data_IF_388629257478
#
_entry.id   IF_388629257478
#
_cell.length_a   1.000
_cell.length_b   1.000
_cell.length_c   1.000
_cell.angle_alpha   90.00
_cell.angle_beta   90.00
_cell.angle_gamma   90.00
#
_symmetry.space_group_name_H-M   'P 1'
#
loop_
_entity.id
_entity.type
_entity.pdbx_description
1 polymer ?
#
# COMPACT_ATOMS: atom_id res chain seq x y z
N UNK A 1 -12.68 26.52 -58.13
CA UNK A 1 -11.34 27.57 -57.25
C UNK A 1 -12.27 27.91 -56.65
N UNK A 2 -10.99 27.28 -55.36
CA UNK A 2 -11.17 27.70 -53.50
C UNK A 2 -11.42 28.64 -53.25
N UNK A 3 -12.60 29.28 -52.14
CA UNK A 3 -12.20 30.26 -51.39
C UNK A 3 -13.15 30.56 -50.58
N UNK A 4 -14.18 29.58 -49.73
CA UNK A 4 -14.65 29.82 -48.87
C UNK A 4 -13.98 28.83 -47.28
N UNK A 5 -13.37 28.13 -47.10
CA UNK A 5 -12.48 27.58 -46.13
C UNK A 5 -12.07 28.05 -45.11
N UNK A 6 -11.24 29.21 -45.65
CA UNK A 6 -10.26 29.61 -44.84
C UNK A 6 -10.71 30.94 -43.93
N UNK A 7 -12.01 31.39 -43.90
CA UNK A 7 -12.87 32.09 -43.03
C UNK A 7 -13.42 31.88 -41.67
N UNK A 8 -13.51 30.44 -41.71
CA UNK A 8 -14.26 29.91 -40.50
C UNK A 8 -13.22 29.45 -39.98
N UNK A 9 -11.61 28.95 -40.11
CA UNK A 9 -10.49 28.79 -38.89
C UNK A 9 -9.86 30.19 -38.26
N UNK A 10 -10.24 31.07 -39.02
CA UNK A 10 -10.12 32.63 -38.27
C UNK A 10 -10.45 32.76 -37.38
N UNK A 11 -12.31 32.87 -37.39
CA UNK A 11 -13.07 32.87 -36.03
C UNK A 11 -12.46 32.13 -35.29
N UNK A 12 -12.36 30.96 -35.22
CA UNK A 12 -12.10 29.89 -33.80
C UNK A 12 -11.19 30.28 -33.11
N UNK A 13 -9.70 30.20 -34.34
CA UNK A 13 -8.52 30.96 -33.32
C UNK A 13 -8.89 32.07 -32.43
N UNK A 14 -9.18 33.00 -32.95
CA UNK A 14 -9.86 34.17 -32.36
C UNK A 14 -10.55 34.15 -31.30
N UNK A 15 -11.14 33.17 -30.93
CA UNK A 15 -12.06 33.33 -29.34
C UNK A 15 -11.34 32.31 -28.13
N UNK A 16 -10.61 30.75 -29.39
CA UNK A 16 -9.73 30.15 -28.28
C UNK A 16 -8.48 31.24 -27.36
N UNK A 17 -8.32 32.06 -28.20
CA UNK A 17 -6.82 33.31 -27.69
C UNK A 17 -8.01 33.90 -26.33
N UNK A 18 -9.10 34.43 -26.68
CA UNK A 18 -9.52 35.27 -25.60
C UNK A 18 -10.23 34.60 -24.04
N UNK A 19 -10.24 33.10 -24.39
CA UNK A 19 -10.73 32.15 -23.04
C UNK A 19 -9.67 31.91 -22.20
N UNK A 20 -8.50 32.15 -22.62
CA UNK A 20 -6.63 31.75 -22.18
C UNK A 20 -6.24 32.84 -21.34
N UNK A 21 -7.20 34.06 -21.40
CA UNK A 21 -6.34 35.56 -20.72
C UNK A 21 -7.34 35.36 -20.01
N UNK A 22 -8.36 34.97 -19.42
CA UNK A 22 -9.14 35.12 -18.08
C UNK A 22 -9.34 34.39 -17.10
N UNK A 23 -7.99 33.15 -17.61
CA UNK A 23 -8.48 32.11 -16.35
C UNK A 23 -7.51 32.15 -15.26
N UNK A 24 -7.12 33.35 -14.81
CA UNK A 24 -5.77 33.60 -14.10
C UNK A 24 -5.97 34.39 -12.42
N UNK A 25 -6.07 33.65 -11.70
CA UNK A 25 -5.89 34.29 -10.26
C UNK A 25 -7.82 34.39 -9.43
N UNK A 26 -7.36 33.22 -8.92
CA UNK A 26 -8.24 33.63 -7.45
C UNK A 26 -7.42 33.50 -6.62
N UNK A 27 -7.25 35.02 -5.79
CA UNK A 27 -7.13 35.49 -4.94
C UNK A 27 -6.67 34.81 -3.66
N UNK A 28 -5.29 34.33 -3.42
CA UNK A 28 -5.24 33.79 -2.20
C UNK A 28 -5.40 34.69 -0.93
N UNK A 29 -6.03 34.08 0.22
CA UNK A 29 -6.47 34.92 1.47
C UNK A 29 -5.31 35.17 1.96
N UNK A 30 -5.32 36.80 2.19
CA UNK A 30 -4.14 37.73 3.38
C UNK A 30 -4.58 38.85 2.57
N UNK A 31 -5.90 39.52 3.33
CA UNK A 31 -5.98 40.62 4.36
C UNK A 31 -7.12 40.94 5.42
N UNK A 32 -6.35 41.32 6.34
CA UNK A 32 -7.52 41.78 7.99
C UNK A 32 -8.17 42.93 7.52
N UNK A 33 -9.04 43.53 7.49
CA UNK A 33 -9.74 44.50 7.66
C UNK A 33 -11.59 44.45 8.24
N UNK A 34 -11.82 45.21 9.39
CA UNK A 34 -13.02 44.59 10.26
C UNK A 34 -14.20 45.32 9.67
N UNK A 35 -15.31 44.33 9.91
CA UNK A 35 -16.75 44.60 10.10
C UNK A 35 -16.85 45.09 8.44
N UNK A 36 -18.29 44.18 7.82
CA UNK A 36 -19.40 44.42 7.39
C UNK A 36 -20.48 43.25 7.33
N UNK A 37 -21.66 42.88 7.54
CA UNK A 37 -22.18 41.68 7.21
C UNK A 37 -23.04 42.04 6.24
N UNK A 38 -23.06 40.85 5.09
CA UNK A 38 -24.44 40.43 3.97
C UNK A 38 -23.99 39.92 2.16
N UNK A 39 -24.24 38.61 2.54
CA UNK A 39 -24.25 38.19 1.33
C UNK A 39 -22.65 37.95 0.38
N UNK A 40 -22.46 36.47 0.80
CA UNK A 40 -21.15 35.96 -0.08
C UNK A 40 -21.57 34.44 0.22
N UNK A 41 -22.56 33.90 0.22
CA UNK A 41 -22.77 32.03 0.22
C UNK A 41 -23.39 31.62 -1.63
N UNK A 42 -23.32 32.86 -2.44
CA UNK A 42 -23.93 32.47 -3.60
C UNK A 42 -22.61 32.48 -5.05
N UNK A 43 -21.39 32.91 -4.79
CA UNK A 43 -20.91 32.92 -5.85
C UNK A 43 -19.68 32.20 -5.68
N UNK A 44 -19.91 31.55 -4.82
CA UNK A 44 -18.50 30.49 -4.42
C UNK A 44 -19.28 28.89 -5.05
N UNK A 45 -20.29 28.69 -5.43
CA UNK A 45 -20.96 27.73 -5.88
C UNK A 45 -21.13 27.82 -7.43
N UNK A 46 -21.45 29.01 -7.95
CA UNK A 46 -21.48 29.18 -9.67
C UNK A 46 -19.71 29.30 -10.10
N UNK A 47 -18.53 29.21 -9.47
CA UNK A 47 -17.76 29.47 -9.33
C UNK A 47 -17.07 27.49 -9.74
N UNK A 48 -17.55 26.91 -8.63
CA UNK A 48 -17.49 25.08 -8.59
C UNK A 48 -17.98 24.56 -9.79
N UNK A 49 -19.50 24.86 -9.97
CA UNK A 49 -20.35 24.70 -10.79
C UNK A 49 -19.63 24.72 -12.32
N UNK A 50 -19.45 25.99 -12.32
CA UNK A 50 -18.51 25.93 -13.96
C UNK A 50 -16.96 24.94 -13.95
N UNK A 51 -16.17 24.87 -13.43
CA UNK A 51 -15.26 23.93 -12.82
C UNK A 51 -15.35 22.42 -13.23
N UNK A 52 -16.93 22.35 -12.67
CA UNK A 52 -16.90 20.79 -13.01
C UNK A 52 -17.49 20.67 -14.31
N UNK A 53 -18.43 21.88 -14.95
CA UNK A 53 -18.72 21.25 -16.74
C UNK A 53 -17.83 21.47 -17.46
N UNK A 54 -16.96 22.65 -17.36
CA UNK A 54 -15.94 22.20 -18.19
C UNK A 54 -15.51 20.93 -17.91
N UNK A 55 -14.80 20.24 -16.53
CA UNK A 55 -14.10 18.96 -16.95
C UNK A 55 -15.15 17.68 -17.49
N UNK A 56 -16.56 17.71 -17.41
CA UNK A 56 -17.46 17.36 -18.04
C UNK A 56 -17.46 17.38 -19.44
N UNK A 57 -17.27 18.53 -20.10
CA UNK A 57 -17.04 19.03 -21.70
C UNK A 57 -16.11 17.96 -22.66
N UNK A 58 -14.99 18.37 -21.40
CA UNK A 58 -13.54 18.16 -21.69
C UNK A 58 -13.56 16.38 -21.84
N UNK A 59 -14.30 15.74 -20.94
CA UNK A 59 -14.16 14.45 -21.01
C UNK A 59 -14.68 13.64 -22.16
N UNK A 60 -16.25 14.41 -22.39
CA UNK A 60 -17.02 13.85 -23.46
C UNK A 60 -16.66 14.03 -24.76
N UNK A 61 -15.82 15.33 -24.97
CA UNK A 61 -14.78 15.75 -26.32
C UNK A 61 -13.81 14.88 -26.23
N UNK A 62 -12.75 14.03 -25.41
CA UNK A 62 -12.13 13.16 -25.30
C UNK A 62 -12.77 11.60 -25.91
N UNK A 63 -13.68 11.45 -25.04
CA UNK A 63 -14.42 10.20 -25.96
C UNK A 63 -15.02 10.13 -27.16
N UNK A 64 -15.41 10.86 -27.60
CA UNK A 64 -15.68 11.39 -28.79
C UNK A 64 -14.43 11.00 -29.73
N UNK A 65 -13.43 12.29 -29.87
CA UNK A 65 -12.33 11.85 -30.19
C UNK A 65 -11.90 10.14 -30.52
N UNK A 66 -11.91 9.48 -29.29
CA UNK A 66 -11.62 8.16 -28.93
C UNK A 66 -12.62 7.18 -29.77
N UNK A 67 -13.92 7.18 -29.54
CA UNK A 67 -14.58 6.70 -30.81
C UNK A 67 -14.52 6.47 -32.07
N UNK A 68 -14.22 7.88 -32.41
CA UNK A 68 -14.01 8.53 -33.99
C UNK A 68 -12.59 7.77 -34.43
N UNK A 69 -11.64 7.62 -33.82
CA UNK A 69 -10.34 7.12 -33.97
C UNK A 69 -10.57 5.57 -34.21
N UNK A 70 -11.08 4.83 -33.33
CA UNK A 70 -11.68 3.66 -33.27
C UNK A 70 -12.18 3.09 -34.25
N UNK A 71 -13.27 3.88 -34.95
CA UNK A 71 -14.66 3.72 -35.98
C UNK A 71 -13.30 3.33 -37.37
N UNK A 72 -12.48 4.27 -37.50
CA UNK A 72 -11.35 4.46 -38.56
C UNK A 72 -10.70 3.71 -38.56
N UNK A 73 -9.87 2.81 -37.80
CA UNK A 73 -9.03 1.82 -37.64
C UNK A 73 -9.54 0.48 -38.18
N UNK A 74 -10.78 0.49 -38.12
CA UNK A 74 -12.06 -0.91 -38.00
C UNK A 74 -12.46 -0.97 -39.61
N UNK A 75 -12.48 0.50 -40.51
CA UNK A 75 -12.64 0.54 -42.13
C UNK A 75 -11.51 0.22 -42.87
N UNK A 76 -10.21 0.25 -41.74
CA UNK A 76 -8.88 -0.04 -42.54
C UNK A 76 -8.86 -1.77 -42.96
N UNK A 77 -9.32 -2.19 -41.92
CA UNK A 77 -9.33 -3.46 -41.14
C UNK A 77 -10.35 -4.80 -42.89
N UNK A 78 -11.06 -3.90 -43.27
CA UNK A 78 -12.20 -4.43 -44.22
C UNK A 78 -11.93 -4.94 -45.92
N UNK A 79 -10.93 -4.07 -46.12
CA UNK A 79 -10.41 -4.21 -47.82
C UNK A 79 -9.43 -5.38 -47.93
N UNK A 80 -8.81 -5.97 -47.06
CA UNK A 80 -8.00 -7.06 -47.53
C UNK A 80 -9.20 -8.58 -47.21
N UNK A 81 -9.90 -8.97 -48.00
CA UNK A 81 -10.53 -10.26 -48.62
C UNK A 81 -10.08 -10.83 -49.33
N UNK A 82 -8.96 -11.83 -49.85
CA UNK A 82 -8.98 -12.34 -51.25
C UNK A 82 -8.16 -13.65 -50.80
N UNK A 83 -9.16 -14.80 -51.39
CA UNK A 83 -9.42 -15.99 -51.88
C UNK A 83 -8.42 -16.87 -51.62
N UNK A 84 -9.03 -17.86 -50.78
CA UNK A 84 -8.64 -19.57 -50.73
C UNK A 84 -10.00 -20.43 -50.11
N UNK A 85 -10.58 -21.21 -51.49
CA UNK A 85 -11.67 -22.42 -51.12
C UNK A 85 -11.25 -23.56 -50.58
N UNK A 86 -11.94 -24.49 -50.53
CA UNK A 86 -11.87 -25.46 -49.10
C UNK A 86 -11.50 -26.77 -49.90
N UNK A 87 -10.91 -27.65 -49.34
CA UNK A 87 -10.99 -28.92 -49.57
C UNK A 87 -11.38 -30.07 -48.29
N UNK A 88 -12.09 -30.70 -48.41
CA UNK A 88 -12.59 -32.41 -47.86
C UNK A 88 -12.05 -33.34 -47.66
N UNK A 89 -12.07 -34.33 -46.62
CA UNK A 89 -11.77 -35.77 -46.61
C UNK A 89 -10.83 -36.09 -45.70
N UNK A 90 -10.87 -37.31 -45.03
CA UNK A 90 -11.86 -38.34 -44.17
C UNK A 90 -11.86 -38.60 -42.74
N UNK A 91 -12.61 -39.40 -42.49
CA UNK A 91 -12.90 -40.03 -41.04
C UNK A 91 -11.99 -41.18 -41.23
N UNK A 92 -11.36 -41.81 -39.65
CA UNK A 92 -10.63 -42.93 -39.77
C UNK A 92 -10.78 -43.33 -38.41
N UNK A 93 -11.12 -44.55 -37.99
CA UNK A 93 -11.12 -44.95 -36.29
C UNK A 93 -10.01 -46.00 -36.80
N UNK A 94 -9.42 -46.32 -35.75
CA UNK A 94 -8.74 -47.37 -34.97
C UNK A 94 -8.41 -47.20 -33.55
N UNK A 95 -8.88 -48.51 -32.93
CA UNK A 95 -8.54 -48.54 -31.40
C UNK A 95 -6.82 -49.47 -31.37
N UNK A 96 -6.34 -48.94 -30.26
CA UNK A 96 -6.31 -50.42 -29.58
C UNK A 96 -4.83 -49.95 -28.39
N UNK A 97 -5.08 -50.04 -27.00
CA UNK A 97 -4.43 -50.41 -26.11
C UNK A 97 -2.74 -49.25 -25.68
N UNK A 98 -2.88 -49.31 -24.10
CA UNK A 98 -0.95 -49.21 -23.67
C UNK A 98 -0.84 -48.64 -22.48
N UNK A 99 -1.47 -48.93 -21.47
CA UNK A 99 -1.19 -47.94 -19.73
C UNK A 99 0.55 -47.68 -20.15
N UNK A 100 1.01 -47.01 -19.02
CA UNK A 100 1.17 -46.94 -17.26
C UNK A 100 0.86 -45.13 -16.84
N UNK A 101 0.54 -45.77 -15.97
CA UNK A 101 0.87 -44.98 -14.91
C UNK A 101 1.66 -43.69 -14.64
N UNK A 102 1.34 -42.83 -13.88
CA UNK A 102 1.73 -42.03 -12.84
C UNK A 102 2.33 -40.47 -13.22
N UNK A 103 1.58 -39.38 -13.04
CA UNK A 103 2.31 -38.35 -12.05
C UNK A 103 1.03 -37.47 -11.34
N UNK A 104 1.37 -37.19 -9.61
CA UNK A 104 0.37 -36.23 -9.01
C UNK A 104 1.33 -35.26 -8.79
N UNK A 105 1.12 -33.59 -8.84
CA UNK A 105 2.08 -33.10 -8.90
C UNK A 105 1.61 -32.44 -7.03
N UNK A 106 2.30 -32.53 -6.59
CA UNK A 106 3.08 -32.13 -5.41
C UNK A 106 2.81 -31.08 -4.31
N UNK A 107 1.91 -31.29 -3.09
CA UNK A 107 2.04 -30.36 -1.86
C UNK A 107 3.61 -29.92 -1.30
N UNK A 108 3.61 -28.41 -1.09
CA UNK A 108 4.78 -28.29 -0.39
C UNK A 108 4.35 -28.71 1.05
N UNK A 109 6.00 -28.73 1.64
CA UNK A 109 5.77 -29.40 3.23
C UNK A 109 5.96 -28.21 4.16
N UNK A 110 4.63 -28.09 5.05
CA UNK A 110 5.05 -27.64 6.28
C UNK A 110 5.72 -28.23 7.32
N UNK A 111 6.77 -27.51 8.17
CA UNK A 111 8.03 -27.68 9.33
C UNK A 111 7.26 -27.32 10.37
N UNK A 112 7.53 -28.44 11.47
CA UNK A 112 7.24 -28.17 12.59
C UNK A 112 8.13 -29.80 13.28
N UNK A 113 8.24 -29.63 14.64
CA UNK A 113 9.95 -29.15 15.27
C UNK A 113 10.43 -30.25 15.41
N UNK A 114 11.91 -30.38 15.76
CA UNK A 114 12.74 -31.34 16.63
C UNK A 114 12.97 -30.61 17.64
N UNK A 115 12.62 -31.44 18.66
CA UNK A 115 13.15 -31.83 20.08
C UNK A 115 14.96 -32.40 19.65
N UNK A 116 15.66 -32.23 20.32
CA UNK A 116 16.62 -33.24 20.85
C UNK A 116 16.73 -33.87 22.75
N UNK A 117 17.18 -34.91 23.03
CA UNK A 117 17.15 -35.32 24.59
C UNK A 117 18.43 -35.88 24.78
N UNK A 118 18.96 -35.32 25.71
CA UNK A 118 20.24 -36.52 26.31
C UNK A 118 20.74 -37.37 25.97
N UNK A 119 22.27 -38.13 26.49
CA UNK A 119 23.12 -37.44 27.74
C UNK A 119 24.56 -38.53 26.67
N UNK A 120 25.86 -37.73 27.13
CA UNK A 120 26.38 -38.56 28.55
C UNK A 120 27.89 -37.88 28.54
N UNK A 121 28.45 -37.43 29.43
CA UNK A 121 29.03 -37.43 31.18
C UNK A 121 30.34 -37.35 30.06
N UNK A 122 31.67 -37.18 30.77
CA UNK A 122 32.28 -36.51 31.79
C UNK A 122 33.54 -36.58 31.58
N UNK A 123 34.11 -35.13 32.48
CA UNK A 123 35.73 -34.85 33.24
C UNK A 123 36.75 -33.67 32.76
N UNK A 124 37.21 -32.97 33.32
CA UNK A 124 37.19 -32.69 34.99
C UNK A 124 38.78 -31.62 34.51
N UNK A 125 39.01 -30.86 36.09
CA UNK A 125 40.21 -30.02 36.58
C UNK A 125 40.42 -28.41 35.49
N UNK A 126 40.00 -27.55 36.65
CA UNK A 126 40.84 -26.53 37.36
C UNK A 126 41.61 -25.43 37.09
N UNK A 127 41.35 -24.09 37.25
CA UNK A 127 42.59 -22.80 37.98
C UNK A 127 42.66 -22.23 36.73
N UNK A 128 43.00 -20.91 36.33
CA UNK A 128 42.71 -19.55 37.86
C UNK A 128 42.91 -18.43 37.01
N UNK A 129 42.68 -17.36 37.37
CA UNK A 129 43.26 -15.72 37.29
C UNK A 129 42.66 -14.86 36.76
N UNK A 130 41.86 -14.01 37.20
CA UNK A 130 41.62 -12.59 37.12
C UNK A 130 42.49 -11.71 36.12
N UNK A 131 41.32 -10.40 35.90
CA UNK A 131 41.99 -8.83 35.89
C UNK A 131 40.84 -7.98 35.22
N UNK A 132 40.37 -7.19 35.52
CA UNK A 132 39.62 -6.34 35.07
C UNK A 132 40.87 -4.76 34.91
N UNK A 133 40.62 -4.16 33.78
CA UNK A 133 40.55 -2.58 33.91
C UNK A 133 39.72 -2.06 32.43
N UNK A 134 39.32 -1.02 32.95
CA UNK A 134 39.26 0.31 31.79
C UNK A 134 39.27 1.69 32.70
N UNK A 135 39.19 2.68 32.35
CA UNK A 135 39.08 3.54 31.08
C UNK A 135 40.31 4.51 30.86
N UNK A 136 40.15 5.40 29.57
CA UNK A 136 40.16 6.54 29.65
C UNK A 136 40.19 7.04 27.97
N UNK A 137 39.46 8.46 28.20
CA UNK A 137 39.32 9.14 26.71
C UNK A 137 39.82 10.57 26.70
N UNK A 138 39.93 11.00 25.76
CA UNK A 138 40.22 11.87 24.35
C UNK A 138 41.71 12.77 24.55
N UNK A 139 42.15 13.12 23.10
CA UNK A 139 41.41 14.37 22.71
C UNK A 139 41.62 14.46 21.02
N UNK A 140 41.19 16.18 20.85
CA UNK A 140 40.06 15.99 19.37
C UNK A 140 41.30 16.73 18.41
N UNK A 141 41.22 16.91 17.28
CA UNK A 141 40.91 17.76 16.26
C UNK A 141 40.55 17.66 14.89
N UNK A 142 39.29 18.36 14.14
CA UNK A 142 38.68 18.06 12.81
C UNK A 142 39.48 18.03 11.92
N UNK A 143 38.61 17.87 10.32
CA UNK A 143 37.89 16.86 9.67
C UNK A 143 38.30 16.46 8.20
N UNK A 144 37.74 15.59 7.63
CA UNK A 144 36.94 15.90 6.65
C UNK A 144 36.02 14.72 6.60
N UNK A 145 34.70 15.06 5.78
CA UNK A 145 33.85 14.81 4.54
C UNK A 145 33.44 13.51 4.26
N UNK A 146 32.51 12.96 4.66
CA UNK A 146 31.70 11.93 3.51
C UNK A 146 31.16 10.65 4.00
N UNK A 147 29.93 10.52 4.21
CA UNK A 147 28.76 9.36 3.74
C UNK A 147 28.10 8.92 5.07
N UNK A 148 26.89 8.75 5.45
CA UNK A 148 26.06 7.71 5.74
C UNK A 148 25.83 7.69 7.44
N UNK A 149 24.24 7.80 7.83
CA UNK A 149 24.04 7.14 9.43
C UNK A 149 24.22 8.16 10.08
N UNK A 150 23.03 9.08 10.82
CA UNK A 150 22.58 9.87 12.09
C UNK A 150 21.34 9.95 11.50
N UNK A 151 20.45 9.01 11.74
CA UNK A 151 19.26 8.64 12.07
C UNK A 151 19.15 8.39 13.63
N UNK A 152 19.01 9.42 14.59
CA UNK A 152 18.68 9.33 15.75
C UNK A 152 17.34 8.41 15.81
N UNK A 153 17.25 6.90 16.26
CA UNK A 153 16.38 6.61 16.87
C UNK A 153 15.25 7.27 17.74
N UNK A 154 14.00 7.62 17.73
CA UNK A 154 13.23 8.40 18.39
C UNK A 154 12.10 7.48 18.77
N UNK A 155 11.78 7.29 20.81
CA UNK A 155 10.68 6.99 21.28
C UNK A 155 9.62 7.29 20.93
N UNK A 156 8.67 7.23 20.38
CA UNK A 156 7.32 7.40 19.90
C UNK A 156 6.44 8.08 21.86
N UNK A 157 6.30 9.38 21.65
CA UNK A 157 5.29 9.53 23.10
C UNK A 157 3.66 9.25 23.28
N UNK A 158 3.32 9.17 21.96
CA UNK A 158 2.23 8.67 21.89
C UNK A 158 1.54 7.68 21.01
N UNK A 159 2.07 6.32 21.68
CA UNK A 159 2.06 5.13 20.94
C UNK A 159 0.30 4.80 20.41
N UNK A 160 -0.45 5.36 21.22
CA UNK A 160 -2.29 4.98 20.74
C UNK A 160 -2.51 5.79 19.65
N UNK A 161 -1.57 7.04 19.42
CA UNK A 161 -2.53 7.60 18.03
C UNK A 161 -2.55 6.81 17.03
N UNK A 162 -4.01 7.02 16.48
CA UNK A 162 -4.22 6.01 15.48
C UNK A 162 -3.37 6.23 14.45
N UNK A 163 -3.05 7.59 14.32
CA UNK A 163 -2.10 7.83 12.67
C UNK A 163 -0.59 8.14 13.23
N UNK A 164 -0.10 7.11 14.29
CA UNK A 164 1.33 7.07 14.51
C UNK A 164 1.91 7.03 13.45
N UNK A 165 3.17 7.47 13.63
CA UNK A 165 4.31 6.60 12.32
C UNK A 165 5.46 5.93 13.40
N UNK A 166 4.98 4.98 12.70
CA UNK A 166 6.19 4.02 13.43
C UNK A 166 6.51 3.09 12.43
N UNK A 167 8.15 3.73 11.90
CA UNK A 167 9.39 3.41 10.97
C UNK A 167 10.72 3.14 11.48
N UNK A 168 11.50 2.73 10.60
CA UNK A 168 12.58 2.77 10.62
C UNK A 168 13.49 3.51 11.98
N UNK A 169 13.04 5.07 11.82
CA UNK A 169 13.54 5.86 12.51
C UNK A 169 12.73 6.22 13.83
N UNK A 170 11.70 5.88 13.85
CA UNK A 170 10.03 5.96 15.31
C UNK A 170 10.00 4.12 15.70
N UNK A 171 10.75 4.33 16.67
CA UNK A 171 10.15 3.03 17.92
C UNK A 171 9.19 3.22 18.60
N UNK A 172 8.55 2.55 19.08
CA UNK A 172 7.42 2.09 19.91
C UNK A 172 8.22 2.15 21.38
N UNK A 173 7.84 2.09 22.28
CA UNK A 173 8.07 1.71 23.85
C UNK A 173 8.38 0.61 23.77
N UNK A 174 9.00 0.29 24.90
CA UNK A 174 9.77 -1.38 24.91
C UNK A 174 8.62 -2.36 25.50
N UNK A 175 7.74 -2.02 26.37
CA UNK A 175 6.55 -2.38 26.57
C UNK A 175 4.97 -2.39 25.87
N UNK A 176 5.05 -1.44 24.64
CA UNK A 176 4.01 -1.30 24.50
C UNK A 176 3.00 -2.36 24.38
N UNK A 177 2.02 -2.39 24.35
CA UNK A 177 0.74 -3.26 23.71
C UNK A 177 -0.24 -3.08 24.32
N UNK A 178 -1.06 -2.85 23.21
CA UNK A 178 -2.41 -2.03 22.88
C UNK A 178 -3.27 -3.09 24.11
N UNK A 179 -4.15 -2.19 24.69
CA UNK A 179 -5.36 -2.87 25.24
C UNK A 179 -6.60 -3.18 24.71
N UNK A 180 -6.74 -2.82 23.78
CA UNK A 180 -7.93 -2.59 23.02
C UNK A 180 -8.05 -3.58 21.81
N UNK A 181 -7.34 -4.68 21.57
CA UNK A 181 -7.11 -5.73 20.68
C UNK A 181 -8.03 -6.82 20.76
N UNK A 182 -8.92 -6.89 19.97
CA UNK A 182 -9.76 -7.68 19.34
C UNK A 182 -9.89 -9.00 18.31
N UNK A 183 -10.57 -9.88 17.89
CA UNK A 183 -10.48 -10.49 16.68
C UNK A 183 -11.71 -10.05 15.67
N UNK A 184 -11.54 -9.46 14.74
CA UNK A 184 -12.20 -9.06 13.88
C UNK A 184 -12.89 -9.87 13.45
N UNK A 185 -14.56 -10.12 12.79
CA UNK A 185 -15.41 -10.68 12.51
C UNK A 185 -14.82 -10.94 11.10
N UNK A 186 -14.08 -11.05 10.53
CA UNK A 186 -13.32 -11.53 9.35
C UNK A 186 -13.26 -12.70 9.17
N UNK A 187 -12.86 -13.42 7.66
CA UNK A 187 -12.26 -14.05 7.05
C UNK A 187 -10.46 -14.44 7.65
N UNK A 188 -10.04 -15.37 7.86
CA UNK A 188 -8.47 -15.23 7.89
C UNK A 188 -8.35 -16.83 6.75
N UNK A 189 -6.99 -17.10 6.17
CA UNK A 189 -6.33 -18.14 5.82
C UNK A 189 -6.04 -19.31 6.33
N UNK A 190 -6.09 -18.82 8.06
CA UNK A 190 -5.83 -19.97 8.69
C UNK A 190 -6.99 -19.90 9.87
N UNK A 191 -7.44 -20.99 10.54
CA UNK A 191 -8.59 -21.06 11.55
C UNK A 191 -8.10 -21.22 12.85
N UNK A 192 -6.48 -21.59 13.41
CA UNK A 192 -5.85 -21.26 14.46
C UNK A 192 -6.40 -19.73 15.51
N UNK A 193 -7.11 -19.49 16.32
CA UNK A 193 -6.70 -18.67 17.07
C UNK A 193 -5.74 -18.04 17.54
N UNK A 194 -5.07 -17.01 17.11
CA UNK A 194 -3.94 -16.37 18.01
C UNK A 194 -3.73 -14.67 18.01
N UNK A 195 -2.64 -14.20 18.65
CA UNK A 195 -2.41 -12.61 18.44
C UNK A 195 -2.37 -12.40 16.84
N UNK A 196 -1.93 -13.28 15.76
CA UNK A 196 -1.94 -12.97 14.35
C UNK A 196 -3.46 -12.37 13.89
N UNK A 197 -4.26 -12.50 14.71
CA UNK A 197 -5.94 -12.10 14.25
C UNK A 197 -6.63 -11.49 15.03
N UNK A 198 -5.82 -10.58 15.62
CA UNK A 198 -6.05 -9.73 16.94
C UNK A 198 -5.99 -7.94 15.62
N UNK A 199 -6.76 -7.22 16.24
CA UNK A 199 -6.66 -5.63 15.94
C UNK A 199 -6.90 -5.03 17.00
N UNK A 200 -6.45 -3.42 16.81
CA UNK A 200 -7.32 -2.73 17.63
C UNK A 200 -8.59 -2.63 17.30
N UNK A 201 -9.85 -2.10 18.11
CA UNK A 201 -11.12 -2.37 18.54
C UNK A 201 -11.38 -1.40 17.06
N UNK A 202 -11.28 -0.42 16.55
CA UNK A 202 -11.44 0.71 16.11
C UNK A 202 -11.01 0.16 14.66
N UNK A 203 -9.63 -0.36 14.37
CA UNK A 203 -9.36 -0.94 13.39
C UNK A 203 -10.01 -2.14 12.55
N UNK A 204 -10.25 -2.97 13.83
CA UNK A 204 -11.16 -4.55 13.79
C UNK A 204 -12.34 -3.90 13.29
N UNK A 205 -13.19 -3.24 13.43
CA UNK A 205 -14.34 -2.72 12.98
C UNK A 205 -14.12 -2.09 11.38
N UNK A 206 -13.06 -1.30 10.99
CA UNK A 206 -13.75 -1.02 10.06
C UNK A 206 -12.72 -1.91 9.41
N UNK A 207 -11.90 -2.73 9.65
CA UNK A 207 -12.01 -4.10 8.23
C UNK A 207 -12.71 -4.80 8.34
N UNK A 208 -13.84 -5.20 9.03
CA UNK A 208 -15.05 -5.89 9.13
C UNK A 208 -16.18 -4.74 7.41
N UNK A 209 -16.45 -3.74 8.09
CA UNK A 209 -16.79 -2.82 6.76
C UNK A 209 -15.85 -3.22 5.47
N UNK A 210 -14.96 -2.96 5.62
CA UNK A 210 -13.83 -2.99 4.51
C UNK A 210 -14.21 -4.64 3.67
N UNK A 211 -14.13 -5.60 4.27
CA UNK A 211 -14.29 -6.67 3.87
C UNK A 211 -15.69 -7.22 3.46
N UNK A 212 -16.67 -6.45 4.54
CA UNK A 212 -18.16 -6.61 3.62
C UNK A 212 -18.62 -5.75 2.67
N UNK A 213 -17.74 -4.75 2.16
CA UNK A 213 -17.96 -4.04 1.08
C UNK A 213 -17.26 -4.98 -0.03
N UNK A 214 -16.28 -5.14 0.06
CA UNK A 214 -15.18 -6.11 -1.28
C UNK A 214 -15.74 -7.65 -1.34
N UNK A 215 -16.80 -8.30 -0.33
CA UNK A 215 -17.69 -9.10 -1.03
C UNK A 215 -19.14 -8.78 -1.06
N UNK A 216 -19.97 -7.78 -1.40
CA UNK A 216 -20.57 -7.22 -2.07
C UNK A 216 -20.04 -6.79 -3.69
N UNK A 217 -18.86 -6.53 -3.91
CA UNK A 217 -18.22 -6.31 -5.39
C UNK A 217 -17.71 -7.91 -5.69
N UNK A 218 -17.97 -8.67 -5.08
CA UNK A 218 -17.77 -10.28 -5.76
C UNK A 218 -15.97 -10.43 -5.42
N UNK A 219 -15.42 -9.35 -4.53
CA UNK A 219 -14.19 -9.52 -4.01
C UNK A 219 -13.75 -10.31 -2.78
N UNK A 220 -14.15 -10.92 -2.65
CA UNK A 220 -13.92 -11.94 -0.96
C UNK A 220 -12.28 -11.41 -0.53
N UNK A 221 -12.06 -11.37 0.67
CA UNK A 221 -11.06 -10.75 0.86
C UNK A 221 -10.52 -11.95 2.44
N UNK A 222 -9.32 -12.37 2.81
CA UNK A 222 -8.96 -13.21 3.62
C UNK A 222 -8.04 -12.36 4.46
N UNK A 223 -7.82 -12.29 6.04
CA UNK A 223 -6.21 -12.10 6.92
C UNK A 223 -5.16 -12.91 7.09
N UNK A 224 -4.35 -12.35 6.38
CA UNK A 224 -3.31 -12.98 6.46
C UNK A 224 -2.64 -12.85 7.98
N UNK A 225 -2.14 -11.29 8.60
CA UNK A 225 -1.70 -11.32 9.60
C UNK A 225 -2.21 -10.07 9.86
N UNK A 226 -2.32 -9.84 11.37
CA UNK A 226 -2.51 -8.42 12.02
C UNK A 226 -2.04 -8.13 13.05
N UNK A 227 -1.91 -8.21 14.28
CA UNK A 227 -1.49 -7.89 15.75
C UNK A 227 0.24 -9.12 15.52
N UNK A 228 1.05 -8.57 16.39
CA UNK A 228 2.35 -9.45 16.24
C UNK A 228 2.99 -8.62 18.16
N UNK A 229 3.21 -9.18 18.86
CA UNK A 229 3.68 -9.08 19.81
C UNK A 229 5.22 -8.45 19.73
N UNK A 230 5.86 -7.86 20.59
CA UNK A 230 7.22 -7.14 20.27
C UNK A 230 8.14 -8.80 20.57
N UNK A 231 7.91 -9.32 21.41
CA UNK A 231 8.18 -10.62 21.26
C UNK A 231 8.53 -11.30 20.15
N UNK A 232 7.51 -11.73 19.35
CA UNK A 232 7.04 -12.39 18.36
C UNK A 232 8.08 -11.65 16.62
N UNK A 233 7.78 -10.30 16.95
CA UNK A 233 8.76 -9.57 16.32
C UNK A 233 10.00 -9.80 16.35
N UNK A 234 10.60 -9.93 17.33
CA UNK A 234 11.74 -10.34 17.89
C UNK A 234 12.31 -11.90 17.27
N UNK A 235 11.79 -12.29 17.77
CA UNK A 235 11.98 -14.11 17.15
C UNK A 235 11.92 -13.89 15.57
N UNK A 236 10.86 -13.41 14.82
CA UNK A 236 10.85 -13.10 13.54
C UNK A 236 11.61 -12.98 12.55
N UNK A 237 12.61 -11.38 13.13
CA UNK A 237 13.81 -10.71 12.70
C UNK A 237 15.10 -11.21 12.54
N UNK A 238 15.23 -12.07 14.02
CA UNK A 238 16.36 -13.19 14.35
C UNK A 238 16.22 -13.89 13.35
N UNK A 239 15.26 -14.85 13.21
CA UNK A 239 15.48 -15.70 12.33
C UNK A 239 15.43 -15.44 10.82
N UNK A 240 15.10 -14.02 9.98
CA UNK A 240 15.66 -13.83 9.30
C UNK A 240 17.00 -13.19 8.97
N UNK A 241 17.66 -12.69 10.16
CA UNK A 241 18.88 -12.26 10.22
C UNK A 241 19.75 -13.50 10.14
N UNK A 242 19.77 -14.57 10.80
CA UNK A 242 19.86 -15.97 10.82
C UNK A 242 20.18 -16.51 9.15
N UNK A 243 19.09 -16.21 8.39
CA UNK A 243 18.68 -17.07 7.27
C UNK A 243 19.94 -16.37 5.77
N UNK A 244 19.29 -14.79 6.14
CA UNK A 244 19.24 -13.81 4.90
C UNK A 244 20.48 -13.01 5.10
N UNK A 245 21.09 -12.59 6.39
CA UNK A 245 21.94 -11.67 6.51
C UNK A 245 20.97 -10.21 7.47
N UNK A 246 21.86 -9.70 7.97
CA UNK A 246 20.91 -8.38 8.23
C UNK A 246 20.59 -7.30 7.69
N UNK A 247 21.61 -7.07 6.09
CA UNK A 247 21.20 -6.36 5.60
C UNK A 247 20.12 -6.19 4.62
N UNK A 248 19.78 -7.73 4.62
CA UNK A 248 18.77 -8.38 3.24
C UNK A 248 17.50 -8.40 4.39
N UNK A 249 17.42 -8.81 5.47
CA UNK A 249 16.74 -8.80 6.31
C UNK A 249 15.59 -7.01 6.75
N UNK A 250 16.68 -6.41 6.91
CA UNK A 250 16.36 -5.05 7.14
C UNK A 250 15.21 -4.29 5.73
N UNK A 251 15.49 -4.93 4.71
CA UNK A 251 14.60 -4.24 2.98
C UNK A 251 12.87 -4.97 3.13
N UNK A 252 12.94 -5.71 4.37
CA UNK A 252 11.36 -6.27 4.11
C UNK A 252 10.86 -7.18 5.42
N UNK A 253 11.65 -6.72 6.49
CA UNK A 253 11.41 -6.88 7.97
C UNK A 253 12.17 -5.77 8.66
N UNK A 254 10.61 -5.46 9.59
CA UNK A 254 11.21 -4.34 10.70
C UNK A 254 12.02 -4.80 11.94
N UNK A 255 12.72 -4.15 12.54
CA UNK A 255 13.36 -4.30 13.88
C UNK A 255 12.41 -4.35 14.39
N UNK A 256 12.43 -5.33 15.88
CA UNK A 256 11.36 -5.18 17.07
C UNK A 256 11.32 -3.81 17.59
N UNK A 257 10.11 -3.60 17.62
CA UNK A 257 9.74 -1.92 18.27
C UNK A 257 8.97 -0.69 16.76
N UNK A 258 9.91 -1.42 15.94
CA UNK A 258 9.87 -0.93 14.46
C UNK A 258 9.05 -1.42 13.59
N UNK A 259 7.59 -2.42 13.95
CA UNK A 259 7.09 -2.99 13.49
C UNK A 259 5.53 -2.53 13.53
N UNK A 260 4.75 -1.81 12.33
CA UNK A 260 3.55 -1.71 12.58
C UNK A 260 2.57 -2.69 13.20
N UNK A 261 2.56 -3.78 12.57
CA UNK A 261 2.13 -4.93 13.46
C UNK A 261 1.60 -4.95 14.86
N UNK A 262 3.31 -4.19 15.61
CA UNK A 262 2.45 -3.92 17.32
C UNK A 262 1.98 -2.98 18.01
N UNK A 263 1.42 -2.52 16.32
CA UNK A 263 0.52 -1.22 17.10
C UNK A 263 -0.85 -2.06 16.96
N UNK A 264 -0.84 -3.13 16.70
CA UNK A 264 -2.61 -3.74 16.24
C UNK A 264 -3.74 -2.87 15.20
N UNK A 265 -2.88 -1.86 14.44
CA UNK A 265 -2.80 -1.12 13.60
C UNK A 265 -3.10 -1.47 11.85
N UNK A 266 -2.26 -2.59 12.02
CA UNK A 266 -1.60 -2.94 10.31
C UNK A 266 -2.25 -4.71 10.46
N UNK A 267 -2.33 -4.75 9.02
CA UNK A 267 -3.25 -6.28 8.77
C UNK A 267 -2.79 -6.19 7.08
N UNK A 268 -1.65 -7.33 6.79
CA UNK A 268 -1.43 -7.96 6.20
C UNK A 268 -2.77 -9.00 5.05
N UNK A 269 -3.23 -8.69 3.75
CA UNK A 269 -4.20 -9.23 3.59
C UNK A 269 -3.96 -9.86 2.42
N UNK A 270 -5.15 -10.93 1.84
CA UNK A 270 -5.62 -11.20 0.18
C UNK A 270 -6.63 -11.71 0.11
N UNK A 271 -6.89 -12.25 -1.48
CA UNK A 271 -7.86 -12.69 -1.28
C UNK A 271 -8.65 -13.77 -1.03
N UNK A 272 -9.82 -14.27 -1.11
CA UNK A 272 -10.19 -15.49 0.03
C UNK A 272 -9.79 -16.88 -1.02
N UNK A 273 -8.91 -16.79 -1.70
CA UNK A 273 -8.68 -17.83 -2.17
C UNK A 273 -6.89 -18.32 -1.82
N UNK A 274 -6.71 -17.62 -0.95
CA UNK A 274 -5.72 -17.72 -0.27
C UNK A 274 -4.10 -17.67 -1.32
N UNK A 275 -4.29 -17.11 -2.39
CA UNK A 275 -3.34 -17.25 -2.97
C UNK A 275 -2.56 -15.65 -2.79
N UNK A 276 -0.99 -16.19 -2.74
CA UNK A 276 -0.13 -15.06 -2.73
C UNK A 276 -0.16 -14.10 -1.43
N UNK A 277 -0.35 -14.97 -0.34
CA UNK A 277 -0.74 -14.43 0.82
C UNK A 277 0.77 -13.51 1.26
N UNK A 278 0.81 -12.41 1.51
CA UNK A 278 1.82 -11.50 1.59
C UNK A 278 3.02 -11.51 0.70
N UNK A 279 2.65 -11.42 -0.55
CA UNK A 279 3.71 -11.82 -1.43
C UNK A 279 3.23 -10.62 -3.06
N UNK A 280 4.45 -10.23 -3.65
CA UNK A 280 4.56 -8.71 -4.32
C UNK A 280 3.29 -9.80 -5.69
N UNK A 281 3.17 -10.80 -6.09
CA UNK A 281 1.90 -11.53 -6.71
C UNK A 281 0.67 -10.76 -6.36
N UNK A 282 0.46 -10.87 -5.08
CA UNK A 282 -1.01 -10.20 -4.90
C UNK A 282 -1.58 -8.90 -5.56
N UNK A 283 -0.40 -7.76 -5.85
CA UNK A 283 -0.49 -6.22 -6.45
C UNK A 283 -1.27 -6.61 -8.16
N UNK A 284 -1.10 -7.72 -8.55
CA UNK A 284 -1.61 -8.11 -10.02
C UNK A 284 -3.21 -8.31 -9.91
N UNK A 285 -3.43 -8.97 -8.95
CA UNK A 285 -4.90 -9.23 -8.30
C UNK A 285 -6.24 -8.67 -8.59
N UNK A 286 -7.29 -8.33 -8.35
CA UNK A 286 -8.60 -7.91 -8.84
C UNK A 286 -8.64 -6.96 -7.52
N UNK A 287 -8.58 -7.72 -6.28
CA UNK A 287 -8.66 -7.60 -4.99
C UNK A 287 -7.37 -6.30 -4.53
N UNK A 288 -6.35 -6.73 -4.59
CA UNK A 288 -5.41 -5.53 -4.65
C UNK A 288 -5.96 -4.07 -4.73
N UNK A 289 -6.30 -4.46 -6.72
CA UNK A 289 -6.49 -3.03 -7.28
C UNK A 289 -7.93 -2.41 -6.44
N UNK A 290 -8.60 -3.18 -5.97
CA UNK A 290 -10.42 -2.62 -5.51
C UNK A 290 -9.29 -2.59 -3.99
N UNK A 291 -8.56 -3.08 -3.63
CA UNK A 291 -8.02 -2.19 -2.00
C UNK A 291 -7.57 -0.41 -2.05
N UNK A 292 -6.54 -0.96 -3.40
CA UNK A 292 -5.97 0.31 -4.15
C UNK A 292 -6.84 1.55 -4.05
N UNK A 293 -7.64 0.99 -4.46
CA UNK A 293 -8.77 2.42 -4.94
C UNK A 293 -9.46 2.93 -3.42
N UNK A 294 -10.23 1.35 -2.53
CA UNK A 294 -11.41 1.62 -1.61
C UNK A 294 -10.82 1.32 -0.24
N UNK A 295 -9.60 0.95 0.22
CA UNK A 295 -9.48 1.00 1.31
C UNK A 295 -9.41 1.98 2.45
N UNK A 296 -9.26 3.40 1.50
CA UNK A 296 -9.40 4.91 1.99
C UNK A 296 -10.47 4.99 2.70
N UNK A 297 -11.89 4.63 2.10
CA UNK A 297 -12.67 5.27 2.27
C UNK A 297 -13.27 4.60 3.96
N UNK A 298 -12.52 3.53 4.33
CA UNK A 298 -12.43 2.54 5.48
C UNK A 298 -11.49 3.52 6.37
N UNK A 299 -10.78 3.86 6.04
CA UNK A 299 -9.81 4.76 7.04
C UNK A 299 -8.11 3.47 6.73
N UNK A 300 -8.27 3.03 5.77
CA UNK A 300 -7.10 1.89 5.48
C UNK A 300 -5.89 2.76 4.23
N UNK A 301 -4.85 2.60 4.51
CA UNK A 301 -4.19 2.69 3.61
C UNK A 301 -3.33 1.40 3.01
N UNK A 302 -2.63 1.86 1.70
CA UNK A 302 -1.30 1.20 1.37
C UNK A 302 -0.29 1.77 1.92
N UNK A 303 0.45 1.14 3.05
CA UNK A 303 1.28 1.61 3.38
C UNK A 303 2.35 1.85 3.19
N UNK A 304 2.92 0.58 2.16
CA UNK A 304 4.31 0.83 1.01
C UNK A 304 3.74 0.77 -0.14
N UNK A 305 3.60 2.15 -0.77
CA UNK A 305 3.09 2.35 -2.36
C UNK A 305 4.70 1.64 -3.18
N UNK A 306 4.66 1.51 -4.22
CA UNK A 306 4.96 1.68 -5.18
C UNK A 306 6.02 2.77 -5.57
N UNK A 307 7.64 2.83 -5.18
CA UNK A 307 7.98 3.49 -6.21
C UNK A 307 8.31 4.95 -5.11
N UNK A 308 7.86 4.50 -3.57
CA UNK A 308 8.31 5.45 -2.65
C UNK A 308 8.99 4.58 -1.33
N UNK A 309 9.99 3.72 -1.76
CA UNK A 309 10.86 3.03 -0.83
C UNK A 309 11.99 3.75 -0.06
N UNK A 310 12.25 5.07 -0.94
CA UNK A 310 13.34 6.10 -0.46
C UNK A 310 12.55 6.62 0.92
N UNK A 311 11.33 6.72 0.62
CA UNK A 311 10.79 7.36 1.58
C UNK A 311 10.24 6.43 2.79
N UNK A 312 9.59 5.56 2.79
CA UNK A 312 8.96 4.15 4.04
C UNK A 312 10.50 3.46 4.41
N UNK A 313 11.19 3.26 3.60
CA UNK A 313 12.50 2.66 3.45
C UNK A 313 12.10 0.88 3.01
N UNK A 314 10.56 0.60 2.71
CA UNK A 314 9.92 -0.47 2.63
C UNK A 314 10.11 -0.76 1.34
N UNK A 315 10.00 -2.30 0.48
CA UNK A 315 9.70 -1.83 -0.65
C UNK A 315 8.00 -2.18 -0.98
N UNK A 316 7.55 -2.25 -2.32
CA UNK A 316 6.50 -2.06 -1.98
C UNK A 316 5.65 -3.61 -1.84
N UNK A 317 4.71 -3.16 -0.98
CA UNK A 317 3.85 -4.42 -0.31
C UNK A 317 2.14 -3.72 -0.81
N UNK A 318 1.52 -4.31 -1.21
CA UNK A 318 0.25 -4.12 -1.91
C UNK A 318 -0.76 -5.29 -1.18
N UNK A 319 -0.42 -6.06 -0.01
CA UNK A 319 -1.22 -6.46 1.17
C UNK A 319 -1.31 -5.75 2.36
N UNK A 320 -0.20 -5.10 2.59
CA UNK A 320 0.38 -4.37 3.59
C UNK A 320 -1.11 -3.25 4.26
N UNK A 321 -1.90 -3.49 4.64
CA UNK A 321 -2.70 -2.17 5.04
C UNK A 321 -2.32 -1.48 6.14
N UNK A 322 -2.54 -0.37 6.56
CA UNK A 322 -2.14 0.35 7.77
C UNK A 322 -3.62 1.42 8.43
N UNK A 323 -4.44 1.02 9.17
CA UNK A 323 -5.12 1.98 9.77
C UNK A 323 -4.94 3.00 10.33
N UNK A 324 -5.15 4.23 9.58
CA UNK A 324 -5.03 5.34 10.38
C UNK A 324 -6.37 6.45 10.47
N UNK A 325 -7.67 5.68 10.36
CA UNK A 325 -8.93 6.79 10.60
C UNK A 325 -9.14 7.15 8.99
N UNK A 326 -10.13 7.31 9.03
CA UNK A 326 -11.20 7.70 7.84
C UNK A 326 -10.62 8.95 7.22
N UNK A 327 -10.36 9.99 7.76
CA UNK A 327 -10.11 11.16 7.60
C UNK A 327 -8.79 11.59 7.18
N UNK A 328 -7.68 11.16 7.87
CA UNK A 328 -6.05 10.63 7.29
C UNK A 328 -6.08 9.96 6.09
N UNK A 329 -6.57 8.45 6.21
CA UNK A 329 -6.86 8.00 4.79
C UNK A 329 -7.18 8.14 4.13
N UNK A 330 -8.21 9.00 3.81
CA UNK A 330 -8.92 10.13 2.45
C UNK A 330 -7.72 10.82 2.31
N UNK A 331 -7.13 11.62 2.68
CA UNK A 331 -5.81 12.87 2.99
C UNK A 331 -4.77 12.11 2.07
N UNK A 332 -4.35 11.65 2.64
CA UNK A 332 -3.17 10.82 2.34
C UNK A 332 -3.87 10.23 0.67
N UNK A 333 -4.71 9.02 0.57
CA UNK A 333 -5.01 8.61 -0.84
C UNK A 333 -5.12 9.94 -1.58
N UNK A 334 -5.84 10.72 -1.70
CA UNK A 334 -5.99 12.19 -2.02
C UNK A 334 -4.84 12.74 -3.01
N UNK A 335 -3.71 12.45 -2.00
CA UNK A 335 -2.58 13.61 -1.86
C UNK A 335 -1.81 12.58 -3.02
N UNK A 336 -1.77 11.01 -2.67
CA UNK A 336 -0.84 10.05 -3.04
C UNK A 336 0.22 9.90 -2.46
N UNK A 337 0.38 10.43 -1.03
CA UNK A 337 1.27 10.38 -0.32
C UNK A 337 1.79 9.37 0.47
N UNK A 338 2.56 9.04 1.48
CA UNK A 338 2.67 8.24 2.73
C UNK A 338 2.34 8.72 3.78
N UNK A 339 2.48 7.98 4.43
CA UNK A 339 2.39 8.15 6.23
C UNK A 339 3.52 9.22 6.79
N UNK A 340 4.42 9.07 6.38
CA UNK A 340 5.57 9.87 6.40
C UNK A 340 5.48 11.16 6.02
N UNK A 341 5.21 11.57 4.99
CA UNK A 341 4.72 12.91 4.25
C UNK A 341 3.51 13.61 4.52
N UNK A 342 2.94 12.87 4.92
CA UNK A 342 1.32 13.26 5.92
C UNK A 342 1.74 13.96 7.09
N UNK A 343 2.70 13.05 8.19
CA UNK A 343 3.08 13.64 9.64
C UNK A 343 4.31 14.54 9.43
N UNK A 344 4.98 14.62 8.55
CA UNK A 344 6.14 15.88 8.67
C UNK A 344 5.46 16.74 7.52
N UNK A 345 4.25 16.78 6.63
CA UNK A 345 3.56 17.77 5.87
C UNK A 345 2.77 18.73 6.46
N UNK A 346 2.73 18.49 7.87
CA UNK A 346 1.55 19.21 8.67
C UNK A 346 -0.17 19.27 8.70
N UNK A 347 -0.85 18.87 8.94
CA UNK A 347 -2.16 19.03 10.17
C UNK A 347 -1.88 18.32 11.51
N UNK A 348 -2.13 18.71 12.69
CA UNK A 348 -2.62 18.10 13.81
C UNK A 348 -3.72 17.27 13.50
N UNK A 349 -4.03 16.22 13.77
CA UNK A 349 -5.07 15.97 13.49
C UNK A 349 -5.58 15.86 15.11
N UNK A 350 -6.41 16.16 15.04
CA UNK A 350 -7.27 16.74 16.76
C UNK A 350 -8.54 15.37 16.42
N UNK A 351 -8.35 14.64 17.03
CA UNK A 351 -9.91 13.91 16.96
C UNK A 351 -10.33 14.63 17.99
N UNK A 352 -11.96 14.69 17.75
CA UNK A 352 -12.56 15.11 18.75
C UNK A 352 -12.99 13.85 19.48
N UNK A 353 -12.81 14.21 20.73
CA UNK A 353 -12.92 13.42 22.25
C UNK A 353 -14.62 12.66 22.26
#
# INVERSE_FOLDING_TARGET
MNNDESKSTRHLACRLRSLIIRGTACPAKNATFPGFLSSNHIELDACQLRYANVRKDLFLLNLRLTAAAALLLTCIAFTASGCGNPSSVEVGQGETGGAPAAQNPGDPPAAAPSQPDDTVKQGGSSETGDAAKEPTKPPANLPPSGKGDDSSIRVIANPEDVAVLVNKTNKLPENYNPKDLVEPNVPFIFKEKSEKRMLRKEAASALEDLFDAAKKDGLPLAGVSGYRSHATQKTLYNNYVKRDGEAAANKYSAKPGHSEHETGLAIDVTGSSGKCPAQDCFGDTKEAKWLAEHAPEYGFIIRYPKGKESITGYQYEPWHLRYVGKNAAKEIAKQGITLEEYTHGGVPVSNPK
#
